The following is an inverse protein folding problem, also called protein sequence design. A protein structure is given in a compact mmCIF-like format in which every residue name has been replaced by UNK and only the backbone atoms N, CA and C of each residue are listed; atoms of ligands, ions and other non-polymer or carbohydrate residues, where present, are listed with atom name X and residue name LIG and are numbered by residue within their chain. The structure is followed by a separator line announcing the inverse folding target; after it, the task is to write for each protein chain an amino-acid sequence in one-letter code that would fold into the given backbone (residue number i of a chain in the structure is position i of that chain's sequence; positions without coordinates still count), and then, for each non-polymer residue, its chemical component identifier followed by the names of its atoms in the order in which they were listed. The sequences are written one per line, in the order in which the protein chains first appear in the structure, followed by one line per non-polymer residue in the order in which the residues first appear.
data_IF_652031993194
#
_entry.id   IF_652031993194
#
_cell.length_a   1.000
_cell.length_b   1.000
_cell.length_c   1.000
_cell.angle_alpha   90.00
_cell.angle_beta   90.00
_cell.angle_gamma   90.00
#
_symmetry.space_group_name_H-M   'P 1'
#
loop_
_entity.id
_entity.type
_entity.pdbx_description
1 polymer ?
#
# COMPACT_ATOMS: atom_id res chain seq x y z
N UNK A 1 -0.80 8.90 -0.46
CA UNK A 1 -1.40 8.18 0.62
C UNK A 1 -2.42 8.56 1.43
N UNK A 2 -2.58 9.47 2.16
CA UNK A 2 -3.00 10.07 2.85
C UNK A 2 -4.66 10.53 2.71
N UNK A 3 -4.26 11.80 1.19
CA UNK A 3 -5.44 12.25 0.68
C UNK A 3 -6.55 11.04 0.40
N UNK A 4 -5.77 9.81 -0.22
CA UNK A 4 -6.44 8.72 -1.03
C UNK A 4 -7.66 7.85 -0.10
N UNK A 5 -7.20 7.84 1.06
CA UNK A 5 -7.71 7.12 2.66
C UNK A 5 -9.01 8.13 2.78
N UNK A 6 -8.06 9.66 2.60
CA UNK A 6 -8.97 10.52 3.66
C UNK A 6 -10.39 10.81 2.22
N UNK A 7 -10.49 10.67 0.99
CA UNK A 7 -11.40 10.96 0.46
C UNK A 7 -12.54 9.56 0.43
N UNK A 8 -11.89 8.34 0.67
CA UNK A 8 -12.71 7.42 0.12
C UNK A 8 -13.77 7.44 1.69
N UNK A 9 -12.81 7.32 3.25
CA UNK A 9 -13.81 7.77 4.24
C UNK A 9 -14.64 8.39 4.20
N UNK A 10 -14.40 9.58 3.33
CA UNK A 10 -15.26 10.94 3.55
C UNK A 10 -16.43 10.30 2.26
N UNK A 11 -16.45 9.50 1.25
CA UNK A 11 -16.76 9.33 0.33
C UNK A 11 -18.31 8.24 1.30
N UNK A 12 -17.65 7.30 2.07
CA UNK A 12 -18.26 6.66 2.78
C UNK A 12 -20.06 7.08 4.20
N UNK A 13 -19.11 8.24 4.33
CA UNK A 13 -19.79 9.18 5.16
C UNK A 13 -20.88 9.83 4.68
N UNK A 14 -20.74 10.36 3.35
CA UNK A 14 -21.75 10.89 2.16
C UNK A 14 -22.49 10.04 1.58
N UNK A 15 -22.54 8.89 1.89
CA UNK A 15 -23.72 7.78 0.86
C UNK A 15 -24.64 7.67 1.56
N UNK A 16 -25.98 8.35 0.73
CA UNK A 16 -27.43 7.59 1.04
C UNK A 16 -27.76 6.32 1.57
N UNK A 17 -26.66 5.66 2.31
CA UNK A 17 -27.25 3.93 2.68
C UNK A 17 -27.30 3.77 3.98
N UNK A 18 -27.76 2.79 5.25
CA UNK A 18 -28.18 2.76 6.25
C UNK A 18 -26.88 2.60 7.07
N UNK A 19 -27.12 3.14 8.26
CA UNK A 19 -25.91 3.15 8.89
C UNK A 19 -25.28 2.47 9.55
N UNK A 20 -25.98 1.13 9.78
CA UNK A 20 -25.57 -0.34 9.58
C UNK A 20 -24.09 -0.84 8.14
N UNK A 21 -24.82 -0.06 7.08
CA UNK A 21 -23.96 -0.20 5.40
C UNK A 21 -22.68 0.15 5.83
N UNK A 22 -22.93 1.61 6.16
CA UNK A 22 -21.80 2.65 6.48
C UNK A 22 -20.71 1.87 7.42
N UNK A 23 -21.26 1.69 8.07
CA UNK A 23 -20.29 0.60 9.24
C UNK A 23 -19.58 -0.55 8.76
N UNK A 24 -20.31 -1.30 8.06
CA UNK A 24 -19.40 -2.47 7.34
C UNK A 24 -18.54 -2.20 6.25
N UNK A 25 -19.18 -0.80 6.02
CA UNK A 25 -18.37 -0.51 4.49
C UNK A 25 -16.57 0.04 5.05
N UNK A 26 -17.12 1.14 6.29
CA UNK A 26 -16.27 1.44 7.24
C UNK A 26 -14.67 0.07 8.32
N UNK A 27 -15.64 -1.04 8.44
CA UNK A 27 -15.35 -1.94 8.46
C UNK A 27 -14.21 -2.82 7.94
N UNK A 28 -15.10 -2.69 6.32
CA UNK A 28 -13.81 -3.74 5.59
C UNK A 28 -12.69 -2.78 4.79
N UNK A 29 -12.88 -1.45 4.81
CA UNK A 29 -11.95 -0.19 4.46
C UNK A 29 -10.69 -0.62 5.43
N UNK A 30 -11.03 -0.43 6.57
CA UNK A 30 -10.04 -0.53 7.93
C UNK A 30 -9.19 -1.84 7.91
N UNK A 31 -9.93 -2.81 7.50
CA UNK A 31 -8.95 -4.64 7.38
C UNK A 31 -8.21 -4.21 6.47
N UNK A 32 -8.85 -4.07 5.22
CA UNK A 32 -8.24 -3.62 3.60
C UNK A 32 -6.71 -3.19 3.96
N UNK A 33 -7.01 -2.33 4.93
CA UNK A 33 -5.88 -1.12 4.96
C UNK A 33 -4.82 -2.30 5.79
N UNK A 34 -5.25 -2.20 6.99
CA UNK A 34 -4.40 -3.28 7.70
C UNK A 34 -3.29 -4.12 7.18
N UNK A 35 -4.43 -5.18 6.51
CA UNK A 35 -3.72 -6.01 5.14
C UNK A 35 -2.37 -5.13 4.39
N UNK A 36 -2.77 -3.95 3.46
CA UNK A 36 -1.61 -3.39 3.10
C UNK A 36 -0.78 -2.98 3.81
N UNK A 37 -0.62 -2.69 5.04
CA UNK A 37 0.42 -2.02 5.91
C UNK A 37 1.26 -3.49 6.44
N UNK A 38 0.55 -4.87 6.53
CA UNK A 38 1.19 -5.83 6.71
C UNK A 38 2.14 -6.51 5.41
N UNK A 39 1.15 -6.59 4.57
CA UNK A 39 1.88 -6.65 3.03
C UNK A 39 3.08 -5.96 2.87
N UNK A 40 3.27 -4.32 3.31
CA UNK A 40 4.60 -3.51 2.95
C UNK A 40 5.22 -4.04 4.09
N UNK A 41 5.01 -4.22 5.43
CA UNK A 41 6.18 -3.52 6.51
C UNK A 41 6.16 -4.87 7.37
N UNK A 42 5.61 -5.90 7.41
CA UNK A 42 5.68 -7.28 7.68
C UNK A 42 6.81 -8.12 7.72
N UNK A 43 7.28 -8.84 8.21
CA UNK A 43 8.61 -9.65 8.22
C UNK A 43 9.18 -9.11 6.77
N UNK A 44 10.47 -8.35 6.91
CA UNK A 44 11.29 -7.52 6.36
C UNK A 44 12.90 -8.92 5.99
N UNK A 45 12.78 -9.63 5.64
CA UNK A 45 14.28 -10.53 5.19
C UNK A 45 14.62 -10.00 3.96
N UNK A 46 16.02 -10.44 3.92
CA UNK A 46 17.04 -10.17 2.47
C UNK A 46 15.87 -11.14 0.67
N UNK A 47 15.72 -11.83 1.41
CA UNK A 47 14.64 -13.09 0.41
C UNK A 47 13.76 -12.60 0.20
N UNK A 48 13.08 -11.68 0.92
CA UNK A 48 11.33 -11.53 0.15
C UNK A 48 11.53 -9.28 -0.11
N UNK A 49 13.05 -9.04 0.31
CA UNK A 49 12.77 -7.80 0.25
C UNK A 49 12.43 -7.20 -1.27
N UNK A 50 12.63 -7.56 -2.07
CA UNK A 50 12.25 -7.41 -3.53
C UNK A 50 10.88 -7.57 -3.57
N UNK A 51 10.04 -8.48 -3.01
CA UNK A 51 8.56 -8.55 -3.11
C UNK A 51 8.05 -7.05 -2.10
N UNK A 52 8.58 -7.05 -0.80
CA UNK A 52 7.86 -5.75 -0.12
C UNK A 52 8.18 -4.29 -0.96
N UNK A 53 9.92 -4.20 -1.67
CA UNK A 53 9.60 -3.43 -2.47
C UNK A 53 8.65 -3.00 -3.72
N UNK A 54 8.08 -4.65 -4.39
CA UNK A 54 6.80 -4.32 -5.10
C UNK A 54 5.48 -3.60 -4.58
N UNK A 55 5.34 -4.30 -3.52
CA UNK A 55 4.15 -4.27 -2.90
C UNK A 55 4.06 -2.17 -2.33
N UNK A 56 5.29 -1.98 -1.91
CA UNK A 56 5.44 -0.40 -1.67
C UNK A 56 5.10 0.12 -2.80
N UNK A 57 5.74 -0.50 -4.30
CA UNK A 57 5.39 0.53 -5.45
C UNK A 57 3.72 0.68 -5.67
N UNK A 58 3.45 -1.14 -6.02
CA UNK A 58 1.84 -1.07 -5.72
C UNK A 58 0.84 -0.32 -4.92
N UNK A 59 1.03 0.00 -4.09
CA UNK A 59 0.27 1.08 -3.09
C UNK A 59 1.22 2.53 -3.01
N UNK A 60 1.36 3.20 -4.10
CA UNK A 60 2.31 4.56 -4.19
C UNK A 60 3.02 4.87 -3.59
N UNK A 61 3.46 3.61 -2.21
CA UNK A 61 4.75 4.65 -1.02
C UNK A 61 5.76 5.03 -1.64
N UNK A 62 6.19 3.61 -2.47
CA UNK A 62 7.73 3.81 -3.30
C UNK A 62 7.24 4.48 -4.52
N UNK A 63 8.51 5.84 -5.02
CA UNK A 63 8.21 6.38 -6.47
C UNK A 63 9.35 5.74 -6.86
N UNK A 64 9.72 6.31 -8.65
CA UNK A 64 10.57 6.04 -9.11
C UNK A 64 11.80 6.76 -8.57
N UNK A 65 11.24 8.14 -8.05
CA UNK A 65 12.38 9.45 -7.53
C UNK A 65 13.10 8.86 -6.27
N UNK A 66 12.40 7.81 -5.73
CA UNK A 66 12.80 7.63 -3.99
C UNK A 66 14.12 6.56 -4.82
N UNK A 67 13.63 5.33 -5.81
CA UNK A 67 14.55 4.35 -6.14
C UNK A 67 16.03 4.87 -7.02
N UNK A 68 15.55 6.23 -7.51
CA UNK A 68 17.17 6.99 -7.89
C UNK A 68 18.08 7.33 -6.86
N UNK A 69 17.49 7.42 -5.44
CA UNK A 69 18.63 7.55 -4.75
C UNK A 69 19.24 6.48 -4.73
N UNK A 70 18.71 4.72 -4.41
CA UNK A 70 19.07 3.83 -3.93
C UNK A 70 20.19 3.60 -4.77
N UNK A 71 21.07 2.69 -4.44
CA UNK A 71 22.83 2.04 -4.47
C UNK A 71 22.13 1.37 -6.04
N UNK A 72 23.31 1.45 -6.79
CA UNK A 72 23.55 0.47 -8.02
C UNK A 72 22.95 -1.12 -8.05
N UNK A 73 23.33 -1.33 -6.87
CA UNK A 73 22.92 -3.12 -6.50
C UNK A 73 21.50 -2.89 -5.86
N UNK A 74 20.95 -2.15 -5.70
CA UNK A 74 19.38 -2.01 -5.25
C UNK A 74 18.70 -2.41 -6.41
N UNK A 75 19.05 -1.30 -7.04
CA UNK A 75 18.19 -0.93 -8.48
C UNK A 75 18.33 -2.28 -9.49
N UNK A 76 19.35 -2.86 -9.69
CA UNK A 76 19.80 -3.93 -10.36
C UNK A 76 19.02 -5.46 -9.82
N UNK A 77 18.49 -5.60 -8.47
CA UNK A 77 17.74 -6.52 -7.91
C UNK A 77 16.52 -6.01 -8.28
N UNK A 78 16.13 -4.85 -8.09
CA UNK A 78 14.54 -4.55 -8.23
C UNK A 78 14.51 -4.99 -9.96
N UNK A 79 15.37 -4.69 -10.66
CA UNK A 79 14.94 -4.54 -12.02
C UNK A 79 14.57 -6.34 -12.44
N UNK A 80 15.86 -7.13 -11.63
CA UNK A 80 15.87 -8.86 -11.93
C UNK A 80 14.48 -9.39 -11.81
N UNK A 81 13.67 -9.15 -10.87
CA UNK A 81 12.56 -9.66 -10.41
C UNK A 81 11.24 -9.11 -11.11
N UNK A 82 11.97 -7.63 -11.28
CA UNK A 82 10.27 -7.28 -12.76
C UNK A 82 10.13 -7.63 -14.04
N UNK A 83 11.74 -8.27 -14.60
CA UNK A 83 11.82 -9.52 -15.89
C UNK A 83 10.86 -10.89 -15.80
#
# INVERSE_FOLDING_TARGET
MTKKFHIELIDIELQDVSEHEKYLKLYKHIEKSDKIVGDCFNDWRRSNIWLKIQFLRKYDLLTNAHLDQMSDGVRALIEHYQS
#
